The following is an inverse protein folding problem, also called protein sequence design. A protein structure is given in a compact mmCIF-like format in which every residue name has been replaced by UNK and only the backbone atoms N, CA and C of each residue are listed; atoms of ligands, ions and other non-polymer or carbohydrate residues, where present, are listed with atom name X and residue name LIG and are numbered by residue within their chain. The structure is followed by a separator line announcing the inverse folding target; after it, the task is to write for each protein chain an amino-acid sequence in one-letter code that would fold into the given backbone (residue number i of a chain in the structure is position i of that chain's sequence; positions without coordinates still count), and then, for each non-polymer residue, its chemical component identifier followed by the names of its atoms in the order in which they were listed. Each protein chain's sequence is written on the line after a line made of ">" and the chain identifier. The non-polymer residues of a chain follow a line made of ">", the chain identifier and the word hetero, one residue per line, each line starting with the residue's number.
data_IF_131354580284
#
_entry.id   IF_131354580284
#
_cell.length_a   1.000
_cell.length_b   1.000
_cell.length_c   1.000
_cell.angle_alpha   90.00
_cell.angle_beta   90.00
_cell.angle_gamma   90.00
#
_symmetry.space_group_name_H-M   'P 1'
#
loop_
_entity.id
_entity.type
_entity.pdbx_description
1 polymer ?
#
# COMPACT_ATOMS: atom_id res chain seq x y z
N UNK A 1 -6.79 16.95 4.50
CA UNK A 1 -6.14 15.94 2.65
C UNK A 1 -6.72 14.83 3.24
N UNK A 2 -7.38 14.34 2.14
CA UNK A 2 -7.47 12.85 1.96
C UNK A 2 -7.12 12.12 0.67
N UNK A 3 -7.13 10.84 0.40
CA UNK A 3 -7.38 9.73 -0.74
C UNK A 3 -8.76 9.42 -0.43
N UNK A 4 -9.62 9.49 -1.92
CA UNK A 4 -10.57 9.12 -1.34
C UNK A 4 -11.22 8.28 -2.69
N UNK A 5 -12.13 7.32 -2.80
CA UNK A 5 -13.10 6.46 -3.28
C UNK A 5 -14.20 6.79 -3.42
N UNK A 6 -14.98 7.39 -4.37
CA UNK A 6 -16.58 8.04 -4.66
C UNK A 6 -17.26 7.09 -5.50
N UNK A 7 -18.20 6.90 -5.52
CA UNK A 7 -18.81 5.64 -5.46
C UNK A 7 -18.24 4.88 -6.79
N UNK A 8 -17.27 4.14 -6.60
CA UNK A 8 -17.17 3.24 -7.07
C UNK A 8 -17.42 1.56 -7.28
N UNK A 9 -18.03 1.51 -9.02
CA UNK A 9 -18.05 0.34 -9.07
C UNK A 9 -17.20 -0.05 -10.19
N UNK A 10 -16.73 -1.37 -9.70
CA UNK A 10 -15.97 -2.06 -10.44
C UNK A 10 -15.89 -3.50 -10.67
N UNK A 11 -15.10 -4.64 -11.72
CA UNK A 11 -15.13 -6.13 -11.58
C UNK A 11 -13.89 -6.28 -12.57
N UNK A 12 -14.82 -7.87 -12.77
CA UNK A 12 -13.88 -8.86 -13.74
C UNK A 12 -14.16 -8.65 -15.12
N UNK A 13 -16.01 -8.75 -15.21
CA UNK A 13 -16.71 -8.61 -15.59
C UNK A 13 -17.42 -8.27 -16.06
N UNK A 14 -18.40 -7.69 -16.79
CA UNK A 14 -18.81 -6.24 -17.33
C UNK A 14 -20.55 -6.75 -16.47
N UNK A 15 -20.91 -7.64 -16.64
CA UNK A 15 -22.11 -8.04 -15.71
C UNK A 15 -22.05 -8.71 -14.48
N UNK A 16 -20.79 -8.67 -13.50
CA UNK A 16 -20.68 -9.27 -12.25
C UNK A 16 -19.53 -8.42 -11.38
N UNK A 17 -20.27 -6.76 -11.41
CA UNK A 17 -19.11 -6.22 -10.32
C UNK A 17 -18.53 -6.85 -8.99
N UNK A 18 -17.41 -6.62 -8.66
CA UNK A 18 -17.19 -6.90 -7.17
C UNK A 18 -17.30 -6.01 -6.10
N UNK A 19 -17.19 -5.02 -6.76
CA UNK A 19 -17.25 -3.48 -5.67
C UNK A 19 -19.08 -3.07 -6.55
N UNK A 20 -19.55 -2.35 -5.60
CA UNK A 20 -20.93 -1.61 -6.55
C UNK A 20 -21.02 -0.34 -5.15
N UNK A 21 -20.53 0.58 -6.06
CA UNK A 21 -20.99 2.09 -5.32
C UNK A 21 -20.19 2.29 -4.09
N UNK A 22 -19.05 2.41 -4.07
CA UNK A 22 -18.00 1.57 -2.85
C UNK A 22 -17.60 3.33 -2.70
N UNK A 23 -17.47 3.74 -1.63
CA UNK A 23 -17.08 4.58 -0.70
C UNK A 23 -16.21 4.79 0.12
N UNK A 24 -15.38 5.03 0.32
CA UNK A 24 -13.65 4.92 1.29
C UNK A 24 -12.71 6.23 1.36
N UNK A 25 -12.69 6.32 2.25
CA UNK A 25 -11.71 8.15 2.85
C UNK A 25 -10.54 7.77 3.99
N UNK A 26 -9.42 7.42 3.36
CA UNK A 26 -8.43 7.89 3.92
C UNK A 26 -7.53 9.23 4.15
N UNK A 27 -8.57 10.03 5.81
CA UNK A 27 -7.28 10.81 5.72
C UNK A 27 -6.06 10.98 5.72
N UNK A 28 -5.25 12.06 5.96
CA UNK A 28 -3.60 12.34 6.11
C UNK A 28 -3.43 12.16 7.64
N UNK A 29 -2.29 11.24 8.09
CA UNK A 29 -1.59 10.98 9.41
C UNK A 29 -2.65 10.27 9.63
N UNK A 30 -3.88 9.44 9.48
CA UNK A 30 -4.69 8.22 10.10
C UNK A 30 -4.67 6.80 9.45
N UNK A 31 -4.37 6.02 10.12
CA UNK A 31 -4.45 4.64 9.84
C UNK A 31 -6.38 4.11 9.56
N UNK A 32 -6.33 3.85 8.55
CA UNK A 32 -7.84 3.17 7.88
C UNK A 32 -7.50 1.52 8.00
N UNK A 33 -8.84 1.13 8.73
CA UNK A 33 -8.83 -0.76 8.69
C UNK A 33 -9.70 -0.81 7.43
N UNK A 34 -9.48 -1.73 6.56
CA UNK A 34 -10.25 -2.42 5.69
C UNK A 34 -10.16 -3.84 5.84
N UNK A 35 -11.75 -4.14 5.92
CA UNK A 35 -11.31 -5.75 6.41
C UNK A 35 -13.00 -6.52 5.41
N UNK A 36 -13.25 -7.58 5.06
CA UNK A 36 -14.10 -8.18 4.85
C UNK A 36 -13.98 -9.36 4.21
N UNK A 37 -14.67 -10.48 3.84
CA UNK A 37 -14.07 -11.73 3.34
C UNK A 37 -13.83 -11.81 2.02
N UNK A 38 -12.94 -13.45 2.12
CA UNK A 38 -12.02 -13.21 0.78
C UNK A 38 -12.81 -13.18 -0.75
N UNK A 39 -12.45 -12.08 -1.41
CA UNK A 39 -13.29 -12.34 -2.91
C UNK A 39 -14.38 -11.34 -2.76
N UNK A 40 -14.18 -10.49 -1.89
CA UNK A 40 -15.35 -9.18 -1.77
C UNK A 40 -15.04 -7.96 -2.49
N UNK A 41 -13.47 -7.98 -3.10
CA UNK A 41 -13.35 -6.69 -3.85
C UNK A 41 -11.98 -5.81 -3.14
N UNK A 42 -11.65 -6.40 -2.02
CA UNK A 42 -10.99 -5.43 -1.54
C UNK A 42 -9.67 -5.28 -1.97
N UNK A 43 -8.63 -5.50 -2.43
CA UNK A 43 -7.42 -5.99 -3.54
C UNK A 43 -7.84 -4.89 -4.54
N UNK A 44 -9.09 -4.75 -5.22
CA UNK A 44 -9.32 -4.39 -6.33
C UNK A 44 -9.61 -3.03 -6.07
N UNK A 45 -10.36 -2.89 -4.77
CA UNK A 45 -10.22 -1.27 -4.48
C UNK A 45 -9.14 -0.68 -4.66
N UNK A 46 -8.20 -1.58 -2.84
CA UNK A 46 -6.66 -1.25 -3.21
C UNK A 46 -6.17 -0.63 -4.60
N UNK A 47 -6.01 -1.21 -5.55
CA UNK A 47 -5.45 -1.02 -7.08
C UNK A 47 -5.97 -0.18 -7.47
N UNK A 48 -7.69 0.52 -7.48
CA UNK A 48 -7.97 1.59 -7.88
C UNK A 48 -7.36 3.13 -7.34
N UNK A 49 -7.34 2.83 -5.78
CA UNK A 49 -7.19 3.92 -5.25
C UNK A 49 -5.72 4.22 -5.39
N UNK A 50 -4.66 2.96 -5.58
CA UNK A 50 -3.49 2.82 -6.13
C UNK A 50 -3.00 3.92 -7.77
N UNK A 51 -4.44 4.27 -8.02
CA UNK A 51 -4.53 4.30 -9.83
C UNK A 51 -3.51 3.34 -10.87
N UNK A 52 -3.77 2.02 -10.07
CA UNK A 52 -3.10 0.93 -10.89
C UNK A 52 -4.37 0.40 -12.03
N UNK A 53 -5.61 0.63 -11.35
CA UNK A 53 -6.69 -0.12 -12.22
C UNK A 53 -7.89 0.91 -12.30
N UNK A 54 -8.77 1.06 -13.77
CA UNK A 54 -9.47 2.43 -13.65
C UNK A 54 -10.93 1.68 -13.06
N UNK A 55 -11.73 2.24 -12.45
CA UNK A 55 -13.46 2.26 -12.13
C UNK A 55 -14.03 1.90 -13.40
N UNK A 56 -15.16 0.95 -13.06
CA UNK A 56 -16.47 0.68 -14.46
C UNK A 56 -16.87 2.53 -13.97
N UNK A 57 -16.90 3.20 -13.06
CA UNK A 57 -18.36 4.32 -12.45
C UNK A 57 -17.25 4.40 -11.45
N UNK A 58 -17.57 6.28 -10.76
CA UNK A 58 -17.09 6.60 -10.11
C UNK A 58 -15.85 7.50 -9.93
N UNK A 59 -15.13 7.71 -9.17
CA UNK A 59 -14.02 8.49 -9.39
C UNK A 59 -12.75 8.61 -7.69
N UNK A 60 -11.40 8.39 -8.02
CA UNK A 60 -10.49 8.54 -7.21
C UNK A 60 -10.03 10.35 -7.21
N UNK A 61 -10.14 10.88 -5.73
CA UNK A 61 -9.83 12.03 -5.48
C UNK A 61 -8.46 12.05 -4.58
N UNK A 62 -7.55 12.70 -5.05
CA UNK A 62 -6.52 13.18 -4.11
C UNK A 62 -6.24 14.86 -3.44
N UNK A 63 -6.13 14.81 -2.40
CA UNK A 63 -6.41 16.24 -1.78
C UNK A 63 -7.57 17.08 -2.81
N UNK A 64 -8.93 16.35 -2.95
CA UNK A 64 -10.01 16.87 -3.28
C UNK A 64 -9.82 16.76 -5.16
N UNK A 65 -8.68 16.72 -5.62
CA UNK A 65 -8.27 16.96 -7.42
C UNK A 65 -8.74 15.08 -7.54
N UNK A 66 -9.32 15.11 -8.65
CA UNK A 66 -9.70 13.93 -9.68
C UNK A 66 -8.42 13.52 -10.05
N UNK A 67 -8.12 11.94 -9.88
CA UNK A 67 -7.20 11.57 -10.51
C UNK A 67 -7.54 10.94 -12.16
N UNK A 68 -6.80 11.32 -12.98
CA UNK A 68 -7.76 11.29 -14.27
C UNK A 68 -6.30 10.00 -14.88
N UNK A 69 -6.96 9.01 -15.30
CA UNK A 69 -6.19 8.03 -16.15
C UNK A 69 -5.46 6.72 -14.86
N UNK A 70 -4.50 6.15 -15.85
CA UNK A 70 -4.24 4.81 -14.59
C UNK A 70 -2.49 4.81 -15.03
N UNK A 71 -1.67 4.05 -13.96
CA UNK A 71 -0.80 3.61 -14.21
C UNK A 71 0.53 4.84 -14.96
N UNK A 72 0.86 4.60 -16.23
CA UNK A 72 1.92 5.95 -16.84
C UNK A 72 0.95 6.73 -17.70
N UNK A 73 -0.44 7.29 -17.56
CA UNK A 73 -1.21 7.71 -17.31
C UNK A 73 -1.60 9.07 -16.81
N UNK A 74 -1.36 8.22 -15.19
CA UNK A 74 -1.36 9.47 -14.23
C UNK A 74 -0.66 10.69 -14.26
N UNK A 75 -1.48 11.96 -14.09
CA UNK A 75 -0.26 12.80 -14.30
C UNK A 75 1.14 12.87 -13.43
N UNK A 76 1.93 13.42 -13.73
CA UNK A 76 3.35 13.29 -13.58
C UNK A 76 3.06 13.99 -11.68
N UNK A 77 2.58 15.13 -11.48
CA UNK A 77 2.75 15.64 -10.26
C UNK A 77 1.82 14.79 -9.18
N UNK A 78 1.18 13.72 -9.73
CA UNK A 78 0.27 12.43 -9.05
C UNK A 78 1.44 11.44 -8.91
N UNK A 79 2.09 11.06 -9.99
CA UNK A 79 2.77 9.73 -9.74
C UNK A 79 3.55 9.70 -8.06
N UNK A 80 3.77 8.65 -7.29
CA UNK A 80 3.94 8.48 -6.35
C UNK A 80 3.18 8.83 -5.08
N UNK A 81 2.31 9.72 -5.25
CA UNK A 81 1.76 10.15 -4.05
C UNK A 81 0.96 9.23 -3.55
N UNK A 82 0.76 8.26 -4.18
CA UNK A 82 0.25 7.19 -3.28
C UNK A 82 0.94 5.83 -3.92
N UNK A 83 1.44 4.96 -2.76
CA UNK A 83 2.18 3.90 -2.55
C UNK A 83 1.08 2.19 -2.20
N UNK A 84 1.56 1.45 -2.72
CA UNK A 84 1.18 0.26 -2.63
C UNK A 84 1.89 -0.60 -1.85
N UNK A 85 1.79 -1.37 -1.08
CA UNK A 85 2.59 -2.67 -0.30
C UNK A 85 1.60 -4.22 -0.96
N UNK A 86 2.15 -4.77 -1.45
CA UNK A 86 1.44 -5.93 -2.18
C UNK A 86 1.43 -6.83 -1.33
N UNK A 87 0.33 -8.00 -1.51
CA UNK A 87 0.04 -9.16 -0.89
C UNK A 87 1.67 -10.09 -0.79
N UNK A 88 1.96 -10.02 -2.43
CA UNK A 88 3.03 -11.02 -2.87
C UNK A 88 4.32 -10.10 -3.36
N UNK A 89 5.17 -10.59 -2.02
CA UNK A 89 6.44 -9.59 -2.34
C UNK A 89 7.30 -9.79 -3.83
N UNK A 90 7.35 -11.20 -3.43
CA UNK A 90 7.78 -11.38 -5.25
C UNK A 90 7.09 -11.21 -6.28
N UNK A 91 6.05 -11.34 -6.64
CA UNK A 91 5.15 -10.62 -7.58
C UNK A 91 5.36 -9.43 -7.88
N UNK A 92 5.91 -8.38 -6.65
CA UNK A 92 6.03 -6.87 -6.79
C UNK A 92 7.48 -6.26 -7.32
N UNK A 93 8.22 -7.94 -7.33
CA UNK A 93 10.00 -7.42 -7.13
C UNK A 93 9.99 -8.01 -8.78
N UNK A 94 11.42 -7.30 -9.22
CA UNK A 94 12.17 -8.13 -10.15
C UNK A 94 13.16 -8.76 -9.43
N UNK A 95 13.06 -10.64 -9.65
CA UNK A 95 14.19 -11.03 -9.47
C UNK A 95 15.38 -11.31 -9.18
N UNK A 96 16.03 -10.55 -10.31
CA UNK A 96 17.56 -10.56 -10.65
C UNK A 96 18.06 -9.14 -9.89
N UNK A 97 17.06 -7.88 -9.48
CA UNK A 97 17.75 -7.16 -8.77
C UNK A 97 18.11 -7.70 -7.15
N UNK A 98 18.89 -6.74 -6.61
CA UNK A 98 19.58 -7.58 -5.17
C UNK A 98 18.21 -5.95 -4.39
N UNK A 99 17.86 -6.38 -2.80
CA UNK A 99 17.64 -5.97 -2.08
C UNK A 99 17.95 -4.04 -2.30
N UNK A 100 18.76 -3.95 -2.07
CA UNK A 100 19.67 -2.32 -2.28
C UNK A 100 18.93 -1.91 -3.49
N UNK A 101 18.95 -2.54 -4.40
CA UNK A 101 18.19 -2.18 -5.67
C UNK A 101 16.65 -1.52 -5.68
N UNK A 102 16.03 -2.74 -5.06
CA UNK A 102 14.41 -2.57 -4.75
C UNK A 102 13.83 -1.50 -4.05
N UNK A 103 14.95 -1.51 -3.19
CA UNK A 103 14.68 0.18 -2.21
C UNK A 103 14.91 1.26 -2.43
N UNK A 104 15.97 1.11 -3.45
CA UNK A 104 16.75 2.32 -4.15
C UNK A 104 15.78 3.21 -5.33
N UNK A 105 15.23 1.88 -5.78
CA UNK A 105 14.17 2.24 -7.09
C UNK A 105 13.40 3.31 -7.06
N UNK A 106 12.86 3.81 -6.35
CA UNK A 106 12.29 4.96 -6.01
C UNK A 106 12.87 6.63 -5.88
N UNK A 107 14.21 6.37 -5.71
CA UNK A 107 14.93 7.32 -6.03
C UNK A 107 15.74 7.46 -7.34
N UNK A 108 15.99 6.28 -8.22
CA UNK A 108 16.13 6.60 -9.20
C UNK A 108 15.28 6.97 -10.46
N UNK A 109 13.93 6.56 -10.27
CA UNK A 109 13.23 6.84 -11.06
C UNK A 109 12.59 8.76 -10.77
N UNK A 110 12.86 9.00 -9.50
CA UNK A 110 12.70 10.51 -9.53
C UNK A 110 14.34 11.40 -9.30
N UNK A 111 15.28 10.92 -9.80
CA UNK A 111 16.80 11.16 -9.64
C UNK A 111 17.04 12.19 -8.39
N UNK A 112 16.29 11.59 -7.23
CA UNK A 112 17.18 11.93 -6.28
C UNK A 112 17.77 10.66 -5.06
N UNK A 113 18.75 10.97 -4.29
CA UNK A 113 19.66 9.93 -3.32
C UNK A 113 18.30 9.61 -2.55
N UNK A 114 18.46 8.34 -1.80
CA UNK A 114 18.11 7.83 -0.92
C UNK A 114 18.85 7.28 0.21
N UNK A 115 19.19 7.34 1.20
CA UNK A 115 19.81 6.32 2.14
C UNK A 115 19.28 5.05 2.30
N UNK A 116 19.54 4.33 1.16
CA UNK A 116 19.23 2.82 1.48
C UNK A 116 19.43 2.15 2.53
N UNK A 117 20.73 1.92 3.44
CA UNK A 117 20.78 1.68 4.59
C UNK A 117 20.26 2.34 5.62
N UNK A 118 20.41 3.41 5.77
CA UNK A 118 18.76 4.01 7.19
C UNK A 118 17.96 3.19 6.69
N UNK A 119 17.05 3.23 5.69
CA UNK A 119 15.39 2.47 5.50
C UNK A 119 15.41 1.47 5.42
N UNK A 120 16.82 0.39 5.14
CA UNK A 120 16.45 -1.07 5.17
C UNK A 120 16.97 -1.10 7.05
N UNK A 121 17.41 -0.07 7.52
CA UNK A 121 17.79 -0.40 8.79
C UNK A 121 16.71 -0.35 9.79
N UNK A 122 15.64 0.76 9.37
CA UNK A 122 13.91 1.58 9.60
C UNK A 122 13.33 0.15 9.88
N UNK A 123 13.16 -0.53 8.56
CA UNK A 123 12.28 -1.78 8.48
C UNK A 123 13.06 -3.12 9.25
N UNK A 124 14.15 -3.56 9.82
CA UNK A 124 14.40 -4.32 10.44
C UNK A 124 15.50 -5.43 9.78
N UNK A 125 16.05 -5.04 8.32
CA UNK A 125 17.01 -5.72 7.40
C UNK A 125 18.61 -5.26 8.23
N UNK A 126 18.96 -6.52 8.13
CA UNK A 126 20.40 -6.15 8.13
C UNK A 126 20.87 -6.00 6.90
N UNK A 127 23.00 -5.42 6.88
CA UNK A 127 23.09 -4.68 5.60
C UNK A 127 23.88 -5.90 4.88
N UNK A 128 24.10 -7.08 5.54
CA UNK A 128 24.60 -8.31 5.01
C UNK A 128 23.22 -8.94 4.14
N UNK A 129 21.86 -8.55 4.10
CA UNK A 129 21.32 -8.73 3.19
C UNK A 129 21.17 -7.89 2.05
N UNK A 130 21.25 -6.73 1.81
CA UNK A 130 21.17 -5.57 0.85
C UNK A 130 21.62 -6.20 -0.17
N UNK A 131 22.75 -7.27 -0.71
CA UNK A 131 23.31 -7.54 -1.43
C UNK A 131 22.67 -8.86 -2.29
N UNK A 132 21.57 -9.28 -1.01
CA UNK A 132 20.96 -10.44 -1.83
C UNK A 132 19.62 -10.32 -2.57
N UNK A 133 19.18 -11.00 -3.47
CA UNK A 133 18.51 -11.58 -4.47
C UNK A 133 16.97 -11.80 -3.97
N UNK A 134 15.86 -11.70 -4.71
CA UNK A 134 14.28 -12.65 -4.06
C UNK A 134 14.10 -13.75 -3.27
N UNK A 135 15.03 -14.47 -4.40
CA UNK A 135 15.25 -16.05 -4.16
C UNK A 135 15.87 -16.48 -2.76
N UNK A 136 17.04 -15.54 -2.39
CA UNK A 136 17.77 -15.69 -1.00
C UNK A 136 17.21 -15.10 0.12
N UNK A 137 16.61 -14.45 0.20
CA UNK A 137 15.91 -14.00 1.43
C UNK A 137 14.39 -14.64 1.79
N UNK A 138 14.06 -14.81 2.72
CA UNK A 138 12.37 -15.20 3.60
C UNK A 138 11.83 -14.32 3.04
N UNK A 139 10.29 -14.84 2.57
CA UNK A 139 9.33 -13.76 2.61
C UNK A 139 8.95 -12.09 3.12
N UNK A 140 8.89 -12.77 4.59
CA UNK A 140 9.17 -11.59 5.19
C UNK A 140 10.17 -10.58 5.40
N UNK A 141 11.26 -11.15 5.20
CA UNK A 141 12.65 -10.52 4.49
C UNK A 141 12.00 -9.68 2.90
N UNK A 142 11.70 -9.71 2.32
CA UNK A 142 11.26 -9.63 1.28
C UNK A 142 10.18 -8.06 1.34
N UNK A 143 9.48 -8.92 2.10
CA UNK A 143 8.43 -7.74 2.45
C UNK A 143 8.70 -6.44 3.12
N UNK A 144 9.21 -6.60 3.64
CA UNK A 144 10.57 -5.74 4.56
C UNK A 144 10.91 -4.56 3.86
N UNK A 145 11.75 -5.04 2.79
CA UNK A 145 11.98 -4.55 2.01
C UNK A 145 11.22 -3.70 0.57
N UNK A 146 10.38 -4.14 0.57
CA UNK A 146 9.13 -3.74 -0.32
C UNK A 146 8.13 -2.53 0.50
N UNK A 147 8.21 -2.87 1.63
CA UNK A 147 7.83 -1.00 2.34
C UNK A 147 9.05 -0.32 2.53
N UNK A 148 10.28 -0.56 2.87
CA UNK A 148 11.65 0.57 2.90
C UNK A 148 11.34 0.88 1.57
N UNK A 149 11.07 0.17 0.54
CA UNK A 149 10.72 0.83 -1.24
C UNK A 149 9.67 1.57 -1.15
N UNK A 150 8.53 1.11 -0.31
CA UNK A 150 7.15 2.36 -0.35
C UNK A 150 7.73 3.60 0.56
N UNK A 151 8.47 3.50 1.88
CA UNK A 151 8.57 4.67 2.36
C UNK A 151 9.63 5.29 1.81
N UNK A 152 10.68 4.70 0.66
CA UNK A 152 11.38 5.42 0.07
C UNK A 152 10.88 6.62 -1.09
N UNK A 153 9.40 6.47 -1.16
CA UNK A 153 9.16 7.12 -2.15
C UNK A 153 8.25 8.35 -2.02
N UNK A 154 8.54 8.69 -0.31
CA UNK A 154 7.67 9.60 -0.24
C UNK A 154 6.50 9.63 0.16
N UNK A 155 5.58 8.46 0.03
CA UNK A 155 3.82 9.15 -0.15
C UNK A 155 3.16 9.64 0.41
N UNK A 156 2.49 10.52 -0.44
CA UNK A 156 1.02 11.04 1.04
C UNK A 156 0.16 9.56 1.39
N UNK A 157 0.24 8.83 0.39
CA UNK A 157 -1.41 7.47 0.97
C UNK A 157 -0.19 6.48 0.69
N UNK A 158 -0.26 5.30 2.06
CA UNK A 158 0.31 4.08 1.91
C UNK A 158 -0.92 3.11 1.86
N UNK A 159 -1.01 2.48 1.11
CA UNK A 159 -2.28 1.20 0.78
C UNK A 159 -1.71 0.13 1.03
N UNK A 160 -1.72 -1.00 2.35
CA UNK A 160 -0.96 -2.46 2.91
C UNK A 160 -2.23 -3.42 2.01
N UNK A 161 -1.98 -3.96 1.46
CA UNK A 161 -2.65 -5.29 1.21
C UNK A 161 -2.54 -6.42 1.56
N UNK A 162 -2.84 -6.51 2.31
CA UNK A 162 -2.42 -7.80 3.44
C UNK A 162 -1.51 -8.20 3.91
N UNK A 163 -0.19 -6.90 3.83
CA UNK A 163 0.80 -6.91 3.81
C UNK A 163 1.96 -7.59 5.37
N UNK A 164 1.05 -7.84 5.96
CA UNK A 164 1.32 -8.88 7.34
C UNK A 164 0.97 -10.12 6.98
N UNK A 165 0.64 -10.69 6.63
CA UNK A 165 -0.03 -12.18 6.40
C UNK A 165 1.01 -13.29 6.24
N UNK A 166 2.50 -12.81 5.74
CA UNK A 166 3.50 -13.40 6.07
C UNK A 166 4.47 -13.06 7.08
N UNK A 167 4.16 -12.47 7.82
CA UNK A 167 5.08 -11.89 8.94
C UNK A 167 5.06 -12.61 10.46
N UNK A 168 5.46 -13.21 10.88
CA UNK A 168 5.28 -13.74 12.11
C UNK A 168 4.63 -12.45 13.27
N UNK A 169 4.10 -12.36 14.35
CA UNK A 169 3.78 -11.84 15.18
C UNK A 169 4.53 -10.39 15.99
N UNK A 170 5.81 -10.97 15.62
CA UNK A 170 6.94 -10.03 16.45
C UNK A 170 7.09 -8.91 15.21
N UNK A 171 7.27 -9.56 14.03
CA UNK A 171 7.40 -8.64 12.93
C UNK A 171 6.53 -7.78 12.44
N UNK A 172 5.39 -8.01 12.47
CA UNK A 172 3.68 -7.70 12.32
C UNK A 172 3.95 -6.69 13.59
N UNK A 173 3.98 -6.88 14.36
CA UNK A 173 3.59 -5.79 15.39
C UNK A 173 4.78 -4.47 15.37
N UNK A 174 6.58 -4.89 14.80
CA UNK A 174 7.19 -3.98 14.59
C UNK A 174 7.21 -3.74 13.10
N UNK A 175 6.09 -4.09 12.19
CA UNK A 175 6.15 -3.06 11.00
C UNK A 175 4.60 -2.35 11.30
N UNK A 176 3.65 -2.54 11.45
CA UNK A 176 2.60 -1.71 12.11
C UNK A 176 3.40 -0.31 12.75
N UNK A 177 3.98 -0.65 14.34
CA UNK A 177 4.84 0.51 14.82
C UNK A 177 5.13 1.27 14.12
N UNK A 178 6.25 0.90 12.86
CA UNK A 178 6.85 1.63 12.19
C UNK A 178 5.92 2.94 11.48
N UNK A 179 4.61 2.07 10.85
CA UNK A 179 3.33 2.76 9.78
C UNK A 179 2.88 3.79 10.67
N UNK A 180 2.82 3.07 12.22
CA UNK A 180 2.11 4.54 12.60
C UNK A 180 2.51 5.46 13.00
N UNK A 181 4.25 5.63 13.07
CA UNK A 181 5.41 6.66 13.61
C UNK A 181 5.61 7.29 12.56
N UNK A 182 5.38 6.62 11.08
CA UNK A 182 5.38 7.40 9.69
C UNK A 182 4.30 8.17 9.73
N UNK A 183 2.70 7.89 9.88
CA UNK A 183 1.63 8.18 9.68
C UNK A 183 1.67 9.24 10.51
N UNK A 184 2.39 9.29 12.22
CA UNK A 184 2.29 10.26 12.89
C UNK A 184 3.25 11.71 12.56
N UNK A 185 4.50 11.06 11.85
CA UNK A 185 5.83 11.96 11.78
C UNK A 185 5.03 12.54 10.49
N UNK A 186 4.97 12.41 9.47
CA UNK A 186 4.74 12.25 8.36
C UNK A 186 3.74 13.14 7.77
N UNK A 187 2.72 12.60 8.61
CA UNK A 187 1.22 12.61 7.95
C UNK A 187 1.12 11.77 7.05
N UNK A 188 1.20 10.72 7.04
CA UNK A 188 0.89 9.60 5.61
C UNK A 188 -0.26 9.18 6.22
N UNK A 189 -1.25 9.05 5.59
CA UNK A 189 -2.45 8.72 5.48
C UNK A 189 -2.64 6.85 4.92
N UNK A 190 -2.87 5.93 5.71
CA UNK A 190 -2.26 4.67 5.73
C UNK A 190 -3.84 3.69 5.50
N UNK A 191 -4.04 2.93 4.53
CA UNK A 191 -4.74 2.03 4.05
C UNK A 191 -4.49 0.77 4.50
N UNK A 192 -4.73 -0.26 5.59
CA UNK A 192 -4.37 -1.05 6.14
C UNK A 192 -5.63 -2.36 5.56
N UNK A 193 -5.16 -3.28 5.08
CA UNK A 193 -6.37 -3.88 4.70
C UNK A 193 -5.70 -5.66 5.13
N UNK A 194 -6.97 -6.25 5.68
CA UNK A 194 -6.81 -7.03 6.44
C UNK A 194 -7.87 -8.38 6.92
N UNK A 195 -7.76 -9.31 6.89
CA UNK A 195 -8.59 -10.37 7.20
C UNK A 195 -8.24 -10.61 9.25
N UNK A 196 -7.54 -10.28 9.88
CA UNK A 196 -7.40 -9.97 11.08
C UNK A 196 -7.73 -8.66 11.80
N UNK A 197 -9.17 -9.09 12.19
CA UNK A 197 -10.04 -7.81 12.68
C UNK A 197 -9.43 -7.48 14.10
N UNK A 198 -8.98 -8.30 14.59
CA UNK A 198 -7.95 -8.10 16.00
C UNK A 198 -7.02 -7.06 15.81
N UNK A 199 -6.00 -7.58 14.69
CA UNK A 199 -4.64 -6.46 14.41
C UNK A 199 -5.52 -5.03 14.33
N UNK A 200 -6.48 -5.04 12.97
CA UNK A 200 -7.08 -3.84 12.60
C UNK A 200 -7.44 -2.86 14.06
N UNK A 201 -8.23 -3.67 14.76
CA UNK A 201 -8.99 -2.77 16.02
C UNK A 201 -7.95 -2.32 17.32
N UNK A 202 -6.80 -3.00 16.77
CA UNK A 202 -5.75 -2.59 18.09
C UNK A 202 -4.66 -0.81 17.11
N UNK A 203 -4.80 -1.28 16.45
CA UNK A 203 -3.46 -0.20 15.26
C UNK A 203 -4.41 0.87 14.35
N UNK A 204 -5.77 0.42 14.12
CA UNK A 204 -6.30 1.72 13.10
C UNK A 204 -7.45 2.60 13.74
N UNK A 205 -7.29 4.00 13.79
CA UNK A 205 -8.07 5.32 14.23
C UNK A 205 -9.71 4.61 13.83
N UNK A 206 -10.21 3.80 12.40
CA UNK A 206 -11.62 3.21 11.79
C UNK A 206 -11.46 2.13 11.15
N UNK A 207 -12.08 1.46 11.27
CA UNK A 207 -11.76 -0.21 10.82
C UNK A 207 -13.74 -0.23 9.83
N UNK A 208 -13.23 -0.40 8.50
CA UNK A 208 -14.45 -0.43 7.86
C UNK A 208 -14.82 -2.17 7.41
N UNK A 209 -15.51 -2.26 7.51
CA UNK A 209 -16.33 -3.82 6.89
C UNK A 209 -16.59 -3.24 5.38
N UNK A 210 -15.77 -3.95 4.58
CA UNK A 210 -16.08 -3.64 2.79
C UNK A 210 -17.82 -3.62 2.49
N UNK A 211 -18.19 -5.02 2.98
CA UNK A 211 -19.91 -5.19 3.18
C UNK A 211 -20.43 -3.77 3.64
N UNK A 212 -20.02 -3.30 3.85
CA UNK A 212 -20.74 -2.57 5.00
C UNK A 212 -20.87 -1.07 4.23
N UNK A 213 -19.59 -0.62 3.36
CA UNK A 213 -19.15 0.43 2.81
C UNK A 213 -19.87 0.17 1.02
N UNK A 214 -20.58 -0.59 0.77
CA UNK A 214 -21.30 -1.06 -0.40
C UNK A 214 -22.88 -0.57 -0.18
N UNK A 215 -23.19 0.59 -1.21
CA UNK A 215 -24.62 0.70 -1.24
C UNK A 215 -25.08 -0.09 -1.94
#
# INVERSE_FOLDING_TARGET
>A
MSLQALGITSGYRRNRPVLENVSLEIPSGKLIGLTGPSGTGKSTLARILASLDAPWSGEVRIDGSPVVGTKFSVPAALRGTVSMLFQSPRASTDPRQTLASIIGQPGDIASRSIDVAALAAEVGLTPDLLSRRPHQVSDGQLQRACLARSLAQQPKYLICDEATAMLDAATTAALIRLIESRAAETGVGVLLISHDRELLGACCDVVHDLDGISA
#
